data_IF_371415299952
#
_entry.id   IF_371415299952
#
_cell.length_a   1.000
_cell.length_b   1.000
_cell.length_c   1.000
_cell.angle_alpha   90.00
_cell.angle_beta   90.00
_cell.angle_gamma   90.00
#
_symmetry.space_group_name_H-M   'P 1'
#
loop_
_entity.id
_entity.type
_entity.pdbx_description
1 polymer ?
#
# COMPACT_ATOMS: atom_id res chain seq x y z
N UNK A 1 6.87 -2.53 16.09
CA UNK A 1 6.60 -1.18 16.56
C UNK A 1 5.18 -1.26 17.29
N UNK A 2 4.27 -1.77 16.73
CA UNK A 2 2.68 -1.29 17.00
C UNK A 2 2.51 -1.84 18.67
N UNK A 3 2.64 -3.00 18.63
CA UNK A 3 2.80 -3.92 20.24
C UNK A 3 3.04 -3.08 21.18
N UNK A 4 4.53 -2.55 21.28
CA UNK A 4 5.08 -1.73 22.21
C UNK A 4 4.34 -0.47 22.87
N UNK A 5 3.20 0.17 21.39
CA UNK A 5 2.39 1.41 21.33
C UNK A 5 1.28 0.58 22.16
N UNK A 6 0.37 -0.01 21.65
CA UNK A 6 -0.85 -0.70 22.40
C UNK A 6 -1.01 -0.72 23.79
N UNK A 7 0.55 -1.51 24.38
CA UNK A 7 1.02 -1.63 25.40
C UNK A 7 0.84 -0.57 26.30
N UNK A 8 1.54 0.60 25.79
CA UNK A 8 1.41 1.99 26.43
C UNK A 8 0.51 3.08 26.64
N UNK A 9 -0.59 2.59 25.33
CA UNK A 9 -1.77 3.07 25.43
C UNK A 9 -2.82 2.18 26.64
N UNK A 10 -3.07 1.11 26.49
CA UNK A 10 -3.58 0.13 27.60
C UNK A 10 -3.57 0.55 28.96
N UNK A 11 -1.88 0.62 29.48
CA UNK A 11 -1.10 0.98 30.74
C UNK A 11 -1.62 2.63 31.02
N UNK A 12 -1.75 3.38 30.35
CA UNK A 12 -2.45 4.62 30.83
C UNK A 12 -3.73 4.80 30.10
N UNK A 13 -4.51 3.70 29.96
CA UNK A 13 -6.35 3.82 29.32
C UNK A 13 -6.27 5.00 28.63
N UNK A 14 -6.03 4.60 27.28
CA UNK A 14 -5.68 5.70 26.54
C UNK A 14 -6.37 4.32 25.44
N UNK A 15 -7.63 5.01 24.69
CA UNK A 15 -8.27 4.19 23.57
C UNK A 15 -7.33 4.23 22.28
N UNK A 16 -7.18 3.01 21.21
CA UNK A 16 -6.34 3.19 20.22
C UNK A 16 -7.18 2.68 19.18
N UNK A 17 -7.20 4.15 17.71
CA UNK A 17 -7.73 4.11 16.68
C UNK A 17 -6.68 3.17 15.99
N UNK A 18 -6.56 2.56 14.63
CA UNK A 18 -5.68 2.17 13.90
C UNK A 18 -6.20 2.65 12.33
N UNK A 19 -5.48 3.61 12.02
CA UNK A 19 -5.94 4.12 10.81
C UNK A 19 -5.07 3.28 9.64
N UNK A 20 -5.56 3.82 7.99
CA UNK A 20 -5.18 2.81 6.57
C UNK A 20 -4.95 1.24 7.20
N UNK A 21 -5.87 0.72 7.45
CA UNK A 21 -6.23 -0.75 7.49
C UNK A 21 -6.54 -1.39 6.18
N UNK A 22 -6.48 -0.35 5.30
CA UNK A 22 -6.91 -1.36 3.98
C UNK A 22 -5.68 -1.70 3.21
N UNK A 23 -5.78 -3.12 3.22
CA UNK A 23 -4.52 -3.75 2.80
C UNK A 23 -4.56 -3.80 0.93
N UNK A 24 -5.85 -3.91 0.83
CA UNK A 24 -6.25 -4.24 -0.77
C UNK A 24 -6.00 -3.48 -1.70
N UNK A 25 -5.86 -3.67 -3.12
CA UNK A 25 -6.20 -2.44 -3.90
C UNK A 25 -4.65 -2.05 -4.38
N UNK A 26 -3.56 -2.48 -3.71
CA UNK A 26 -1.95 -1.98 -3.63
C UNK A 26 -1.63 -3.04 -5.02
N UNK A 27 -2.53 -4.32 -5.04
CA UNK A 27 -1.77 -4.97 -6.18
C UNK A 27 -2.55 -4.74 -7.58
N UNK A 28 -4.00 -4.75 -7.17
CA UNK A 28 -4.64 -4.48 -8.50
C UNK A 28 -4.26 -3.12 -9.26
N UNK A 29 -4.04 -1.86 -8.57
CA UNK A 29 -2.98 -1.06 -9.15
C UNK A 29 -1.93 -1.39 -9.70
N UNK A 30 -0.54 -2.19 -9.40
CA UNK A 30 0.16 -2.80 -9.89
C UNK A 30 0.11 -3.75 -11.10
N UNK A 31 -0.50 -3.83 -11.68
CA UNK A 31 -1.15 -4.28 -12.17
C UNK A 31 -1.83 -3.81 -13.45
N UNK A 32 -2.34 -2.85 -13.34
CA UNK A 32 -3.38 -1.98 -14.04
C UNK A 32 -2.25 -0.85 -14.32
N UNK A 33 -1.32 -0.25 -13.99
CA UNK A 33 0.05 0.30 -13.96
C UNK A 33 0.96 -0.59 -15.49
N UNK A 34 1.33 -1.58 -14.79
CA UNK A 34 2.01 -2.33 -15.94
C UNK A 34 1.21 -2.50 -17.09
N UNK A 35 0.09 -2.79 -17.37
CA UNK A 35 -0.73 -2.77 -17.98
C UNK A 35 -0.77 -1.64 -19.51
N UNK A 36 -0.63 -0.38 -18.55
CA UNK A 36 -0.77 1.32 -19.00
C UNK A 36 0.38 1.36 -19.76
N UNK A 37 1.78 1.28 -18.99
CA UNK A 37 2.99 1.04 -19.61
C UNK A 37 3.43 -0.06 -20.49
N UNK A 38 2.83 -1.54 -20.58
CA UNK A 38 3.03 -1.87 -22.09
C UNK A 38 2.30 -1.75 -23.28
N UNK A 39 1.11 -0.89 -23.25
CA UNK A 39 0.43 -0.68 -23.63
C UNK A 39 1.00 0.56 -24.81
N UNK A 40 1.53 1.93 -24.01
CA UNK A 40 1.39 2.96 -24.37
C UNK A 40 2.90 3.17 -25.50
N UNK A 41 2.42 2.53 -26.05
CA UNK A 41 3.81 2.26 -27.19
C UNK A 41 4.44 3.88 -27.64
N UNK A 42 6.10 3.63 -28.22
CA UNK A 42 6.45 4.61 -29.01
C UNK A 42 6.93 6.39 -28.15
N UNK A 43 6.49 6.78 -26.95
CA UNK A 43 7.50 7.40 -26.56
C UNK A 43 7.33 6.86 -24.79
N UNK A 44 8.58 5.72 -24.52
CA UNK A 44 9.14 5.09 -23.53
C UNK A 44 10.57 6.06 -22.96
N UNK A 45 10.53 6.81 -21.59
CA UNK A 45 11.22 7.04 -21.42
C UNK A 45 12.69 5.50 -21.26
N UNK A 46 14.05 6.65 -21.31
CA UNK A 46 14.91 5.18 -21.01
C UNK A 46 14.89 4.04 -20.01
N UNK A 47 14.68 4.34 -18.78
CA UNK A 47 14.26 4.02 -17.77
C UNK A 47 13.23 2.69 -17.90
N UNK A 48 12.49 2.72 -18.87
CA UNK A 48 10.98 2.14 -18.32
C UNK A 48 11.24 0.72 -19.21
N UNK A 49 12.12 0.07 -19.50
CA UNK A 49 12.54 -1.10 -19.62
C UNK A 49 12.93 -2.12 -18.70
N UNK A 50 14.24 -1.19 -18.18
CA UNK A 50 14.33 -2.19 -17.25
C UNK A 50 13.24 -1.69 -16.05
N UNK A 51 12.24 -1.12 -15.57
CA UNK A 51 11.41 -0.68 -15.02
C UNK A 51 10.43 -1.99 -14.52
N UNK A 52 9.95 -2.13 -16.49
CA UNK A 52 9.31 -3.11 -17.04
C UNK A 52 9.68 -4.47 -16.64
N UNK A 53 10.62 -4.84 -16.34
CA UNK A 53 11.37 -6.46 -16.22
C UNK A 53 11.08 -6.70 -14.68
N UNK A 54 11.29 -5.42 -13.97
CA UNK A 54 11.13 -5.23 -12.39
C UNK A 54 9.80 -5.54 -11.85
N UNK A 55 8.82 -4.64 -12.81
CA UNK A 55 7.34 -4.48 -12.07
C UNK A 55 6.88 -5.73 -12.74
N UNK A 56 7.43 -6.58 -13.69
CA UNK A 56 6.68 -7.57 -13.65
C UNK A 56 6.90 -9.12 -13.47
N UNK A 57 7.54 -8.68 -12.65
CA UNK A 57 8.19 -10.13 -11.80
C UNK A 57 7.38 -10.06 -10.23
N UNK A 58 6.92 -8.63 -10.19
CA UNK A 58 6.30 -8.27 -9.00
C UNK A 58 4.29 -8.75 -9.77
N UNK A 59 4.29 -8.48 -10.61
CA UNK A 59 2.68 -9.02 -11.38
C UNK A 59 2.84 -10.29 -11.36
N UNK A 60 3.55 -10.95 -11.80
CA UNK A 60 3.72 -12.42 -12.19
C UNK A 60 3.61 -13.21 -10.90
N UNK A 61 4.57 -12.81 -9.74
CA UNK A 61 4.47 -13.68 -8.56
C UNK A 61 2.72 -13.21 -7.95
N UNK A 62 2.12 -12.12 -8.13
CA UNK A 62 1.05 -11.66 -7.51
C UNK A 62 -0.25 -12.40 -8.15
N UNK A 63 -0.09 -12.89 -9.28
CA UNK A 63 -0.72 -13.19 -10.45
C UNK A 63 -1.56 -15.06 -10.13
N UNK A 64 -0.03 -15.62 -9.81
CA UNK A 64 0.34 -16.95 -9.16
C UNK A 64 -0.28 -17.30 -7.88
N UNK A 65 -0.45 -16.16 -7.07
CA UNK A 65 -0.94 -16.08 -6.19
C UNK A 65 -2.93 -16.56 -5.39
N UNK A 66 -3.12 -15.11 -6.60
CA UNK A 66 -4.60 -14.80 -6.78
C UNK A 66 -5.26 -15.88 -7.26
N UNK A 67 -4.76 -16.98 -7.92
CA UNK A 67 -4.96 -18.51 -8.31
C UNK A 67 -5.02 -19.55 -7.42
N UNK A 68 -3.59 -19.26 -6.66
CA UNK A 68 -4.05 -19.90 -5.27
C UNK A 68 -4.67 -20.24 -4.46
N UNK A 69 -5.14 -19.00 -4.07
CA UNK A 69 -5.87 -18.70 -2.59
C UNK A 69 -7.32 -18.38 -2.80
N UNK A 70 -8.00 -18.28 -4.53
CA UNK A 70 -8.93 -17.67 -4.56
C UNK A 70 -9.10 -16.33 -4.07
N UNK A 71 -8.22 -15.73 -3.88
CA UNK A 71 -8.89 -14.20 -3.57
C UNK A 71 -8.60 -13.55 -4.35
N UNK A 72 -10.24 -13.60 -5.15
CA UNK A 72 -10.63 -12.61 -5.90
C UNK A 72 -11.91 -11.35 -5.59
N UNK A 73 -11.88 -11.66 -4.46
CA UNK A 73 -13.09 -10.47 -3.80
C UNK A 73 -12.20 -9.86 -2.93
N UNK A 74 -11.92 -8.66 -3.26
CA UNK A 74 -11.24 -7.65 -2.70
C UNK A 74 -12.06 -6.90 -0.83
N UNK A 75 -13.40 -7.30 -1.60
CA UNK A 75 -14.57 -6.84 -0.28
C UNK A 75 -14.11 -7.31 0.88
N UNK A 76 -14.43 -8.76 0.63
CA UNK A 76 -14.17 -9.80 1.79
C UNK A 76 -12.58 -9.74 2.63
N UNK A 77 -11.43 -9.27 1.31
CA UNK A 77 -10.32 -9.53 2.38
C UNK A 77 -10.27 -7.94 2.89
N UNK A 78 -11.11 -6.87 2.62
CA UNK A 78 -11.27 -5.48 3.52
C UNK A 78 -11.42 -5.57 4.79
N UNK A 79 -12.87 -6.58 4.53
CA UNK A 79 -13.92 -7.21 5.91
C UNK A 79 -13.15 -7.79 6.84
N UNK A 80 -12.20 -9.05 6.12
CA UNK A 80 -11.60 -9.43 6.94
C UNK A 80 -10.41 -8.91 7.53
N UNK A 81 -9.59 -7.80 6.54
CA UNK A 81 -8.64 -6.97 7.62
C UNK A 81 -9.44 -6.15 8.94
N UNK A 82 -10.14 -5.51 8.23
CA UNK A 82 -11.19 -4.52 9.91
C UNK A 82 -11.37 -5.57 10.81
N UNK A 83 -12.00 -6.56 10.60
CA UNK A 83 -12.22 -7.87 11.92
C UNK A 83 -10.93 -7.95 12.29
N UNK A 84 -9.99 -8.28 11.48
CA UNK A 84 -8.31 -8.62 12.20
C UNK A 84 -7.89 -7.16 13.22
N UNK A 85 -8.00 -6.19 12.66
CA UNK A 85 -7.87 -4.89 13.57
C UNK A 85 -8.72 -4.79 14.82
N UNK A 86 -10.02 -5.47 14.61
CA UNK A 86 -11.14 -5.33 15.57
C UNK A 86 -10.87 -6.11 16.79
N UNK A 87 -10.60 -7.44 16.28
CA UNK A 87 -9.89 -8.68 17.47
C UNK A 87 -9.08 -8.54 18.08
N UNK A 88 -7.71 -7.31 17.97
CA UNK A 88 -7.00 -7.27 18.75
C UNK A 88 -7.63 -6.25 20.44
N UNK A 89 -7.40 -6.97 21.33
CA UNK A 89 -8.26 -6.67 22.88
C UNK A 89 -7.62 -5.11 22.95
N UNK A 90 -6.31 -4.71 22.79
CA UNK A 90 -5.94 -3.46 23.25
C UNK A 90 -6.12 -2.39 21.79
N UNK A 91 -7.39 -2.34 20.87
CA UNK A 91 -7.36 -1.96 19.48
C UNK A 91 -9.25 -1.44 20.16
N UNK A 92 -9.60 -0.04 19.62
CA UNK A 92 -10.62 0.31 20.04
C UNK A 92 -11.84 0.50 19.34
N UNK A 93 -10.82 1.04 18.02
CA UNK A 93 -11.81 1.29 17.06
C UNK A 93 -10.87 1.27 15.62
N UNK A 94 -11.55 1.25 14.28
CA UNK A 94 -10.67 1.03 12.83
C UNK A 94 -11.23 2.55 12.26
N UNK A 95 -10.39 3.20 11.89
CA UNK A 95 -10.71 4.38 11.30
C UNK A 95 -10.78 4.33 9.52
N UNK A 96 -12.14 3.78 9.11
CA UNK A 96 -12.00 3.83 8.00
C UNK A 96 -12.80 4.73 7.24
N UNK A 97 -12.47 4.97 5.53
CA UNK A 97 -13.10 5.83 4.68
C UNK A 97 -14.33 5.14 4.25
N UNK A 98 -15.52 5.55 4.58
CA UNK A 98 -16.92 5.69 3.67
C UNK A 98 -17.02 6.81 2.58
N UNK A 99 -17.24 5.76 0.98
CA UNK A 99 -17.27 6.51 0.14
C UNK A 99 -19.33 6.29 -0.39
N UNK A 100 -19.57 5.29 0.49
CA UNK A 100 -21.36 5.55 0.35
C UNK A 100 -21.87 4.30 0.97
N UNK A 101 -23.11 4.35 1.10
CA UNK A 101 -24.00 3.79 2.04
C UNK A 101 -23.66 2.48 2.12
N UNK A 102 -23.44 1.48 1.12
CA UNK A 102 -23.16 0.25 0.78
C UNK A 102 -21.95 -0.22 1.42
N UNK A 103 -21.23 0.49 2.02
CA UNK A 103 -19.48 0.32 2.68
C UNK A 103 -20.35 1.21 3.87
N UNK A 104 -20.63 2.15 3.93
CA UNK A 104 -21.08 2.82 5.64
C UNK A 104 -22.01 1.38 6.31
N UNK A 105 -23.02 0.56 5.30
CA UNK A 105 -23.60 -0.27 6.05
C UNK A 105 -23.10 -1.60 6.38
N UNK A 106 -21.67 -2.16 5.59
CA UNK A 106 -20.91 -3.28 5.58
C UNK A 106 -20.03 -2.75 6.42
N UNK A 107 -19.54 -1.67 6.90
CA UNK A 107 -18.55 -1.42 7.81
C UNK A 107 -18.93 -1.47 9.15
N UNK A 108 -20.31 -0.49 9.41
CA UNK A 108 -20.75 -0.67 10.39
C UNK A 108 -21.19 -1.97 11.04
N UNK A 109 -22.32 -3.06 10.21
CA UNK A 109 -22.15 -4.42 10.91
C UNK A 109 -21.31 -5.08 11.15
N UNK A 110 -19.88 -4.81 11.08
CA UNK A 110 -18.38 -5.31 11.52
C UNK A 110 -17.87 -4.94 12.87
N UNK A 111 -19.31 -3.81 13.48
CA UNK A 111 -18.84 -3.99 14.91
C UNK A 111 -19.23 -5.28 15.81
N UNK A 112 -18.40 -5.27 16.45
CA UNK A 112 -19.17 -6.23 17.73
C UNK A 112 -18.44 -7.50 17.02
N UNK A 113 -18.09 -7.73 16.00
CA UNK A 113 -17.62 -8.94 14.92
C UNK A 113 -16.39 -9.51 15.31
N UNK A 114 -15.97 -10.36 15.35
CA UNK A 114 -14.54 -10.61 15.39
C UNK A 114 -13.85 -11.63 14.05
N UNK A 115 -12.68 -11.51 13.98
CA UNK A 115 -11.78 -12.58 13.14
C UNK A 115 -12.19 -14.24 12.92
N UNK A 116 -12.74 -15.21 12.01
CA UNK A 116 -12.46 -16.06 12.00
C UNK A 116 -11.39 -16.52 11.43
N UNK A 117 -11.43 -18.26 11.70
CA UNK A 117 -10.16 -18.68 11.03
C UNK A 117 -9.93 -19.29 9.93
N UNK A 118 -11.31 -18.81 9.30
CA UNK A 118 -10.45 -19.20 8.11
C UNK A 118 -10.58 -17.51 7.13
N UNK A 119 -11.03 -16.64 7.54
CA UNK A 119 -10.21 -15.49 7.08
C UNK A 119 -8.72 -14.94 7.73
N UNK A 120 -8.23 -15.47 9.36
CA UNK A 120 -6.77 -15.36 9.25
C UNK A 120 -6.15 -16.21 8.29
N UNK A 121 -6.87 -17.63 8.28
CA UNK A 121 -5.73 -18.35 6.88
C UNK A 121 -5.59 -17.32 5.74
N UNK A 122 -6.63 -16.84 5.27
CA UNK A 122 -6.68 -16.33 4.28
C UNK A 122 -5.74 -14.61 4.01
N UNK A 123 -5.79 -13.99 5.43
CA UNK A 123 -4.79 -12.72 5.40
C UNK A 123 -3.45 -13.43 5.52
N UNK A 124 -3.37 -14.65 6.11
CA UNK A 124 -2.07 -14.65 6.50
C UNK A 124 -1.37 -14.66 5.26
N UNK A 125 -1.75 -16.01 4.41
CA UNK A 125 -1.54 -15.96 2.81
C UNK A 125 -1.43 -14.54 2.22
N UNK A 126 -2.01 -13.50 2.70
CA UNK A 126 -2.12 -12.14 1.78
C UNK A 126 -0.91 -11.84 2.36
N UNK A 127 -0.80 -11.81 3.49
CA UNK A 127 0.65 -10.80 4.25
C UNK A 127 1.71 -11.65 3.54
N UNK A 128 2.32 -13.21 3.94
CA UNK A 128 3.18 -13.49 3.38
C UNK A 128 3.45 -13.66 1.97
N UNK A 129 2.22 -12.82 0.51
CA UNK A 129 2.61 -12.81 -0.55
C UNK A 129 2.58 -11.18 -1.03
N UNK A 130 1.42 -10.56 -0.72
CA UNK A 130 1.91 -9.40 -0.90
C UNK A 130 2.40 -8.19 0.36
N UNK A 131 2.70 -8.79 1.83
CA UNK A 131 3.16 -8.07 2.97
C UNK A 131 4.32 -6.88 1.97
N UNK A 132 5.23 -7.62 1.45
CA UNK A 132 6.54 -6.93 0.75
C UNK A 132 6.37 -5.50 -0.17
N UNK A 133 4.77 -5.39 -0.63
CA UNK A 133 4.29 -4.27 -1.75
C UNK A 133 3.67 -3.61 -0.84
N UNK A 134 3.35 -3.69 0.17
CA UNK A 134 2.90 -2.06 1.25
C UNK A 134 3.64 -1.84 1.86
N UNK A 135 3.73 -0.47 1.54
CA UNK A 135 4.71 0.69 2.05
C UNK A 135 4.29 0.80 3.75
N UNK A 136 4.72 0.28 4.78
CA UNK A 136 4.44 0.52 6.03
C UNK A 136 4.62 2.48 6.02
N UNK A 137 3.63 2.93 6.11
CA UNK A 137 3.11 4.61 6.24
C UNK A 137 3.08 5.17 7.20
N UNK A 138 4.08 5.72 7.25
CA UNK A 138 5.38 6.82 8.84
C UNK A 138 5.96 5.69 9.46
N UNK A 139 6.60 5.07 8.39
CA UNK A 139 7.95 3.86 8.95
C UNK A 139 8.93 4.90 8.77
N UNK A 140 9.49 5.89 7.25
CA UNK A 140 10.67 6.30 7.13
C UNK A 140 12.16 6.06 7.34
N UNK A 141 12.00 4.51 7.53
CA UNK A 141 13.66 3.83 8.14
C UNK A 141 14.80 4.07 6.52
N UNK A 142 14.02 3.66 5.72
CA UNK A 142 14.86 3.85 3.97
C UNK A 142 14.44 5.10 3.69
N UNK A 143 14.63 6.47 4.13
CA UNK A 143 14.82 7.56 3.88
C UNK A 143 16.21 8.03 3.29
N UNK A 144 16.88 7.93 4.62
CA UNK A 144 18.04 8.00 4.92
C UNK A 144 19.09 7.57 4.02
N UNK A 145 18.83 7.01 3.69
CA UNK A 145 19.68 5.70 2.27
C UNK A 145 19.88 5.83 1.15
N UNK A 146 18.52 7.10 0.76
CA UNK A 146 18.37 7.85 -0.36
C UNK A 146 19.19 8.92 -0.65
N UNK A 147 20.43 8.48 -1.94
CA UNK A 147 21.18 9.45 -2.16
C UNK A 147 20.72 10.56 -2.94
N UNK A 148 19.18 10.87 -3.57
CA UNK A 148 18.30 11.57 -4.16
C UNK A 148 17.67 12.40 -3.36
N UNK A 149 17.63 12.25 -1.60
CA UNK A 149 16.73 13.05 -0.79
C UNK A 149 15.23 12.54 -1.29
N UNK A 150 14.51 11.72 -2.23
CA UNK A 150 13.14 11.42 -2.41
C UNK A 150 12.18 11.24 -1.07
N UNK A 151 11.31 11.75 -1.04
CA UNK A 151 10.94 11.00 0.42
C UNK A 151 9.42 10.20 0.19
N UNK A 152 9.73 8.79 0.35
CA UNK A 152 9.52 7.48 0.01
C UNK A 152 8.05 7.30 1.09
N UNK A 153 8.01 8.14 1.52
CA UNK A 153 6.99 7.70 2.40
C UNK A 153 6.10 8.69 2.59
N UNK A 154 5.80 9.82 2.27
CA UNK A 154 5.16 11.13 1.37
C UNK A 154 4.69 9.96 0.08
N UNK A 155 5.26 9.79 -1.12
CA UNK A 155 5.08 9.62 -2.03
C UNK A 155 4.34 8.31 -1.93
N UNK A 156 4.59 7.17 -1.14
CA UNK A 156 4.09 6.04 -1.02
C UNK A 156 2.39 6.43 -0.59
N UNK A 157 2.57 7.18 0.48
CA UNK A 157 1.05 7.54 0.88
C UNK A 157 0.17 8.50 -0.23
N UNK A 158 1.08 9.52 -0.71
CA UNK A 158 0.22 10.16 -2.30
C UNK A 158 0.09 8.97 -2.91
N UNK A 159 0.24 7.68 -3.64
CA UNK A 159 -0.14 6.89 -4.13
C UNK A 159 -1.01 6.08 -3.51
N UNK A 160 -1.28 6.01 -2.29
CA UNK A 160 -2.47 5.29 -1.59
C UNK A 160 -3.66 6.37 -1.21
N UNK A 161 -3.65 6.76 -1.47
CA UNK A 161 -4.52 8.27 -1.31
C UNK A 161 -4.94 8.27 -2.61
N UNK A 162 -3.81 8.22 -3.53
CA UNK A 162 -5.04 7.93 -4.99
C UNK A 162 -5.28 6.71 -5.43
N UNK A 163 -4.82 5.48 -5.16
CA UNK A 163 -5.03 4.20 -5.95
C UNK A 163 -5.84 3.58 -4.75
N UNK A 164 -6.17 3.75 -3.52
CA UNK A 164 -6.68 2.98 -2.58
C UNK A 164 -7.98 4.12 -2.04
N UNK A 165 -8.06 5.14 -1.74
CA UNK A 165 -9.43 6.51 -1.29
C UNK A 165 -9.37 7.11 -2.56
N UNK A 166 -9.82 6.90 -3.67
CA UNK A 166 -9.74 7.34 -4.59
C UNK A 166 -9.86 8.55 -4.72
N UNK A 167 -8.56 9.45 -3.90
CA UNK A 167 -8.76 11.31 -3.53
C UNK A 167 -7.67 11.15 -4.91
N UNK A 168 -7.78 11.00 -5.34
CA UNK A 168 -7.22 11.73 -6.80
C UNK A 168 -6.09 12.28 -6.81
N UNK A 169 -6.72 13.73 -6.96
CA UNK A 169 -6.92 15.08 -7.07
C UNK A 169 -6.11 15.68 -6.14
N UNK A 170 -6.30 15.21 -4.60
CA UNK A 170 -5.41 15.18 -3.43
C UNK A 170 -4.18 14.83 -3.65
N UNK A 171 -4.10 13.67 -4.07
CA UNK A 171 -2.68 13.09 -4.43
C UNK A 171 -1.75 13.42 -5.37
N UNK A 172 -2.60 13.87 -6.54
CA UNK A 172 -1.96 14.71 -7.63
C UNK A 172 -1.14 16.37 -6.75
N UNK A 173 -2.45 16.95 -6.01
CA UNK A 173 -1.93 17.99 -5.77
C UNK A 173 -0.58 18.10 -4.65
N UNK A 174 -0.77 16.81 -3.52
CA UNK A 174 0.25 16.82 -2.61
C UNK A 174 1.66 16.81 -3.31
N UNK A 175 1.67 15.43 -4.58
CA UNK A 175 2.78 15.40 -5.58
C UNK A 175 3.51 16.60 -6.29
N UNK A 176 2.64 16.99 -6.50
CA UNK A 176 3.16 18.19 -7.16
C UNK A 176 3.30 19.33 -6.38
N UNK A 177 3.21 19.50 -4.92
CA UNK A 177 3.89 20.02 -4.31
C UNK A 177 5.07 20.51 -3.85
N UNK A 178 5.45 18.62 -3.88
CA UNK A 178 7.07 18.35 -3.64
C UNK A 178 8.01 19.56 -3.20
N UNK A 179 8.38 19.34 -2.56
CA UNK A 179 9.69 20.86 -2.72
C UNK A 179 11.07 20.26 -2.42
N UNK A 180 10.99 18.90 -1.99
CA UNK A 180 12.16 17.95 -2.11
C UNK A 180 12.13 17.31 -3.67
N UNK A 181 13.27 16.29 -3.72
CA UNK A 181 13.46 15.28 -4.92
C UNK A 181 12.12 14.63 -4.85
N UNK A 182 11.81 14.63 -6.43
CA UNK A 182 10.49 13.82 -7.12
C UNK A 182 11.08 12.04 -7.35
N UNK A 183 9.94 11.27 -7.48
CA UNK A 183 10.21 9.82 -7.68
C UNK A 183 10.77 9.87 -9.49
N UNK A 184 10.52 10.77 -10.50
CA UNK A 184 11.77 10.68 -11.29
C UNK A 184 13.15 10.62 -11.31
N UNK A 185 13.71 11.23 -10.50
CA UNK A 185 14.63 10.72 -9.71
C UNK A 185 15.33 9.59 -9.46
N UNK A 186 14.17 8.44 -9.19
CA UNK A 186 14.72 7.03 -9.13
C UNK A 186 14.37 6.25 -10.48
N UNK A 187 14.09 6.25 -11.57
CA UNK A 187 14.58 5.89 -12.94
C UNK A 187 15.73 5.39 -12.90
N UNK A 188 17.14 5.90 -12.94
CA UNK A 188 18.18 6.04 -13.12
C UNK A 188 18.82 4.98 -11.63
N UNK A 189 18.65 4.63 -10.76
CA UNK A 189 19.06 4.73 -9.24
C UNK A 189 19.35 2.99 -8.97
N UNK A 190 20.01 2.91 -8.24
CA UNK A 190 20.71 1.72 -7.95
C UNK A 190 19.66 0.86 -6.91
N UNK A 191 18.30 1.77 -6.18
CA UNK A 191 17.73 0.96 -5.70
C UNK A 191 17.28 1.22 -3.94
N UNK A 192 18.57 2.07 -3.52
CA UNK A 192 19.43 1.94 -2.11
C UNK A 192 18.55 1.84 -0.82
N UNK A 193 17.07 2.21 -1.14
CA UNK A 193 15.82 2.79 -0.20
C UNK A 193 15.44 0.75 0.11
N UNK A 194 15.55 -0.02 -1.11
CA UNK A 194 14.69 -1.35 -1.10
C UNK A 194 15.80 -2.12 -0.03
N UNK A 195 16.97 -1.87 -0.58
CA UNK A 195 18.09 -2.60 0.39
C UNK A 195 17.35 -2.07 1.87
N UNK A 196 17.83 -1.37 2.45
CA UNK A 196 17.20 -0.01 3.58
C UNK A 196 15.93 -0.98 3.95
N UNK A 197 14.96 -0.97 3.44
CA UNK A 197 13.34 -1.66 3.53
C UNK A 197 13.61 -2.97 4.56
N UNK A 198 13.29 -2.76 6.06
CA UNK A 198 13.04 -4.30 6.72
C UNK A 198 12.01 -4.72 6.45
N UNK A 199 11.15 -4.44 5.26
CA UNK A 199 10.05 -5.28 4.73
C UNK A 199 9.86 -5.45 3.50
N UNK A 200 11.44 -5.72 2.70
CA UNK A 200 11.54 -6.01 1.44
C UNK A 200 10.77 -5.39 0.49
N UNK A 201 10.43 -4.10 0.74
CA UNK A 201 9.41 -3.54 -0.10
C UNK A 201 10.36 -3.00 -1.62
N UNK A 202 9.79 -3.18 -2.78
CA UNK A 202 10.34 -2.96 -3.72
C UNK A 202 10.16 -1.39 -4.29
N UNK A 203 10.84 -0.73 -3.90
CA UNK A 203 10.39 0.88 -3.12
C UNK A 203 10.53 1.77 -4.71
N UNK A 204 12.12 1.48 -4.97
CA UNK A 204 12.20 2.11 -6.55
C UNK A 204 11.33 1.59 -7.47
N UNK A 205 11.18 1.03 -7.36
CA UNK A 205 9.65 0.08 -8.73
C UNK A 205 8.41 1.05 -8.56
N UNK A 206 7.67 0.83 -7.20
CA UNK A 206 6.32 1.94 -6.94
C UNK A 206 7.32 2.86 -6.71
N UNK A 207 7.83 3.44 -6.52
CA UNK A 207 8.28 5.15 -6.28
C UNK A 207 7.84 5.38 -7.92
N UNK A 208 8.51 4.72 -8.92
CA UNK A 208 8.49 5.37 -10.49
C UNK A 208 7.20 5.05 -10.75
N UNK A 209 6.82 3.81 -10.38
CA UNK A 209 5.55 4.04 -11.07
C UNK A 209 4.06 4.70 -10.13
N UNK A 210 4.73 5.40 -9.05
CA UNK A 210 3.51 6.25 -8.13
C UNK A 210 3.78 7.53 -9.06
N UNK A 211 5.13 7.75 -9.64
CA UNK A 211 5.56 9.21 -10.27
C UNK A 211 5.08 9.21 -11.53
N UNK A 212 4.46 8.20 -12.26
CA UNK A 212 3.55 8.19 -13.53
C UNK A 212 1.93 8.30 -13.02
N UNK A 213 1.18 7.62 -11.91
CA UNK A 213 -0.09 7.70 -11.91
C UNK A 213 0.10 9.45 -11.53
N UNK A 214 0.97 9.89 -10.10
CA UNK A 214 1.01 11.16 -9.80
C UNK A 214 1.38 12.17 -10.45
N UNK A 215 1.81 12.28 -12.04
CA UNK A 215 2.31 13.41 -12.63
C UNK A 215 1.04 13.74 -13.45
N UNK A 216 0.58 14.73 -14.09
CA UNK A 216 0.07 15.07 -15.25
C UNK A 216 0.59 15.27 -16.46
N UNK A 217 0.40 13.95 -17.10
CA UNK A 217 0.80 14.57 -18.02
C UNK A 217 0.79 15.70 -19.38
#
# INVERSE_FOLDING_TARGET
>A
MGGRVLKAFKERDIAATIMKANPVGTYTWIQQEVEKVKNSGEKMPEYLPALLERVKKVADQADAFKNTYNLTNDAELLVAAYRFVLSHPDVHTVCCMVQNYDELDTYASLSGTRLSAPEEKKLAAYAETYGQFYCRHACGQCEADCPRGVPVNAIMRFRHYFSAQGREKHALAEYAGLETGRADLCAGCAGYCQTACPYGVPIQAMLTLAHQTLTLG
#
